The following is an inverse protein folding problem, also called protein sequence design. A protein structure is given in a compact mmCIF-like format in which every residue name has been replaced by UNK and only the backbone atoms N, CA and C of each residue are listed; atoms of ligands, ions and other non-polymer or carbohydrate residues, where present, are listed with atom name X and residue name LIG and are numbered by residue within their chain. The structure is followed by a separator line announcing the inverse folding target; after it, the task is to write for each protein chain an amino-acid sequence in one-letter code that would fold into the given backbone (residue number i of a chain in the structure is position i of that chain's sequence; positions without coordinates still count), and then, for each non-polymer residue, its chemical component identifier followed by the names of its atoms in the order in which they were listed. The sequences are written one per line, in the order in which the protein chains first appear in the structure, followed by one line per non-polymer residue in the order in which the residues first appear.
data_IF_956243437194
#
_entry.id   IF_956243437194
#
_cell.length_a   1.000
_cell.length_b   1.000
_cell.length_c   1.000
_cell.angle_alpha   90.00
_cell.angle_beta   90.00
_cell.angle_gamma   90.00
#
_symmetry.space_group_name_H-M   'P 1'
#
loop_
_entity.id
_entity.type
_entity.pdbx_description
1 polymer ?
#
# COMPACT_ATOMS: atom_id res chain seq x y z
N UNK A 1 19.23 8.38 2.62
CA UNK A 1 18.80 9.07 4.30
C UNK A 1 17.40 8.03 4.29
N UNK A 2 17.12 7.34 5.64
CA UNK A 2 16.01 6.88 6.26
C UNK A 2 15.25 8.31 6.44
N UNK A 3 13.96 7.75 6.21
CA UNK A 3 12.87 8.76 6.40
C UNK A 3 12.08 8.99 8.16
N UNK A 4 12.15 10.71 8.00
CA UNK A 4 11.68 10.96 9.88
C UNK A 4 10.63 10.01 9.95
N UNK A 5 10.33 9.53 11.44
CA UNK A 5 9.07 9.02 11.92
C UNK A 5 8.55 10.05 11.79
N UNK A 6 7.17 9.96 10.79
CA UNK A 6 6.38 11.10 11.34
C UNK A 6 4.72 10.64 12.46
N UNK A 7 5.07 9.88 13.04
CA UNK A 7 3.57 9.39 13.72
C UNK A 7 3.98 9.37 15.56
N UNK A 8 4.00 10.45 16.34
CA UNK A 8 4.40 10.68 17.54
C UNK A 8 3.09 10.05 18.14
N UNK A 9 3.58 8.87 18.96
CA UNK A 9 2.72 8.34 20.01
C UNK A 9 2.46 9.12 21.30
N UNK A 10 1.68 9.12 22.15
CA UNK A 10 1.49 8.71 23.41
C UNK A 10 1.06 7.78 24.28
N UNK A 11 1.58 7.42 25.85
CA UNK A 11 1.02 6.45 26.03
C UNK A 11 -0.72 6.32 26.21
N UNK A 12 -1.67 7.37 26.10
CA UNK A 12 -2.69 7.17 26.40
C UNK A 12 -3.22 7.08 24.52
N UNK A 13 -2.66 7.03 23.72
CA UNK A 13 -3.01 6.61 22.00
C UNK A 13 -3.87 5.04 21.77
N UNK A 14 -4.73 4.93 21.19
CA UNK A 14 -5.29 4.16 21.31
C UNK A 14 -5.49 4.09 19.42
N UNK A 15 -5.22 2.31 18.88
CA UNK A 15 -5.77 2.88 17.32
C UNK A 15 -7.18 2.05 17.41
N UNK A 16 -7.92 1.52 18.59
CA UNK A 16 -9.25 0.88 18.51
C UNK A 16 -10.13 1.77 18.49
N UNK A 17 -10.38 2.68 19.66
CA UNK A 17 -11.22 3.37 20.16
C UNK A 17 -11.26 4.93 19.40
N UNK A 18 -12.55 4.96 18.65
CA UNK A 18 -12.96 5.71 17.45
C UNK A 18 -14.19 5.52 17.05
N UNK A 19 -14.69 7.22 16.04
CA UNK A 19 -16.10 6.80 15.44
C UNK A 19 -15.57 6.89 14.13
N UNK A 20 -16.73 6.42 13.34
CA UNK A 20 -16.95 6.20 12.15
C UNK A 20 -17.70 7.40 11.96
N UNK A 21 -17.29 8.93 11.27
CA UNK A 21 -17.76 9.96 11.02
C UNK A 21 -17.82 10.05 9.46
N UNK A 22 -19.07 10.30 8.64
CA UNK A 22 -19.78 10.76 7.45
C UNK A 22 -19.09 11.98 6.88
N UNK A 23 -18.41 11.62 5.75
CA UNK A 23 -17.15 12.55 5.41
C UNK A 23 -18.57 13.67 3.78
N UNK A 24 -18.90 14.50 4.37
CA UNK A 24 -20.15 15.29 3.06
C UNK A 24 -18.77 15.46 1.76
N UNK A 25 -17.82 15.78 2.09
CA UNK A 25 -17.17 16.40 0.99
C UNK A 25 -16.43 15.03 0.27
N UNK A 26 -16.09 14.29 0.63
CA UNK A 26 -15.08 12.21 0.50
C UNK A 26 -16.96 11.98 -0.47
N UNK A 27 -17.98 11.97 0.23
CA UNK A 27 -19.63 11.12 -0.32
C UNK A 27 -20.03 11.91 -1.57
N UNK A 28 -19.92 13.64 -1.19
CA UNK A 28 -20.34 14.14 -2.47
C UNK A 28 -19.33 14.12 -3.83
N UNK A 29 -18.08 14.18 -3.52
CA UNK A 29 -17.40 13.98 -5.24
C UNK A 29 -17.83 12.44 -5.33
N UNK A 30 -17.52 11.43 -4.98
CA UNK A 30 -17.33 9.89 -5.10
C UNK A 30 -18.89 10.06 -5.54
N UNK A 31 -20.54 10.21 -5.12
CA UNK A 31 -21.39 10.03 -5.65
C UNK A 31 -21.68 10.96 -6.81
N UNK A 32 -21.37 11.66 -6.71
CA UNK A 32 -21.58 12.88 -8.46
C UNK A 32 -20.71 11.77 -9.43
N UNK A 33 -19.33 11.80 -9.18
CA UNK A 33 -18.90 10.54 -10.23
C UNK A 33 -19.32 9.69 -10.96
N UNK A 34 -19.68 8.95 -9.41
CA UNK A 34 -20.64 7.64 -9.84
C UNK A 34 -22.09 7.93 -10.34
N UNK A 35 -22.29 8.86 -10.16
CA UNK A 35 -23.80 9.43 -10.77
C UNK A 35 -23.83 9.63 -12.13
N UNK A 36 -22.66 10.61 -12.40
CA UNK A 36 -22.28 11.01 -13.62
C UNK A 36 -21.75 9.74 -14.71
N UNK A 37 -21.28 8.78 -14.52
CA UNK A 37 -20.10 7.45 -14.85
C UNK A 37 -21.97 6.39 -15.50
N UNK A 38 -22.85 6.75 -13.94
CA UNK A 38 -23.57 5.28 -14.61
C UNK A 38 -24.74 6.40 -15.68
N UNK A 39 -25.23 7.70 -15.48
CA UNK A 39 -26.44 8.28 -16.19
C UNK A 39 -25.52 8.12 -17.66
N UNK A 40 -24.49 8.55 -17.66
CA UNK A 40 -23.45 8.57 -18.90
C UNK A 40 -23.66 7.54 -19.92
N UNK A 41 -24.25 6.49 -19.55
CA UNK A 41 -24.15 4.86 -19.89
C UNK A 41 -22.94 4.71 -20.91
N UNK A 42 -21.83 4.48 -20.24
CA UNK A 42 -20.25 4.46 -20.99
C UNK A 42 -20.35 3.37 -21.84
N UNK A 43 -20.55 2.34 -21.28
CA UNK A 43 -20.55 1.14 -22.16
C UNK A 43 -21.39 1.40 -23.81
N UNK A 44 -22.06 3.00 -24.02
CA UNK A 44 -22.14 3.29 -25.36
C UNK A 44 -21.13 4.12 -26.15
N UNK A 45 -19.89 4.60 -25.24
CA UNK A 45 -18.98 5.46 -25.79
C UNK A 45 -18.12 4.64 -26.82
N UNK A 46 -17.60 5.53 -27.65
CA UNK A 46 -16.28 5.15 -28.83
C UNK A 46 -15.40 4.21 -28.05
N UNK A 47 -14.79 3.44 -28.89
CA UNK A 47 -13.66 2.77 -28.52
C UNK A 47 -12.46 3.33 -28.03
N UNK A 48 -12.26 4.82 -28.77
CA UNK A 48 -10.99 5.74 -28.01
C UNK A 48 -11.65 6.62 -27.01
N UNK A 49 -13.10 6.81 -26.60
CA UNK A 49 -13.28 7.17 -25.26
C UNK A 49 -12.73 5.98 -23.80
N UNK A 50 -13.12 4.79 -24.32
CA UNK A 50 -13.03 3.72 -23.66
C UNK A 50 -11.10 3.71 -23.14
N UNK A 51 -10.07 3.90 -24.62
CA UNK A 51 -8.90 3.59 -24.60
C UNK A 51 -8.33 4.84 -23.75
N UNK A 52 -8.95 6.43 -23.90
CA UNK A 52 -8.22 7.44 -23.30
C UNK A 52 -8.60 7.00 -21.98
N UNK A 53 -9.75 6.64 -21.24
CA UNK A 53 -10.07 6.22 -20.35
C UNK A 53 -8.90 5.20 -19.60
N UNK A 54 -8.63 4.58 -20.01
CA UNK A 54 -7.77 2.92 -19.38
C UNK A 54 -6.24 3.95 -19.66
N UNK A 55 -5.90 4.35 -20.56
CA UNK A 55 -4.68 5.15 -20.42
C UNK A 55 -4.69 6.32 -19.34
N UNK A 56 -5.64 6.87 -19.20
CA UNK A 56 -5.07 8.07 -17.98
C UNK A 56 -5.49 7.39 -16.62
N UNK A 57 -6.42 5.95 -16.61
CA UNK A 57 -6.35 5.21 -15.42
C UNK A 57 -4.72 5.02 -15.09
N UNK A 58 -4.19 3.95 -16.32
CA UNK A 58 -2.78 3.65 -15.91
C UNK A 58 -1.82 4.82 -15.61
N UNK A 59 -1.53 5.85 -16.09
CA UNK A 59 -1.11 6.98 -16.05
C UNK A 59 -1.03 7.69 -15.08
N UNK A 60 -2.12 7.83 -14.19
CA UNK A 60 -2.17 7.96 -12.87
C UNK A 60 -2.53 7.30 -12.02
N UNK A 61 -2.75 6.09 -11.86
CA UNK A 61 -2.51 5.06 -10.68
C UNK A 61 -0.62 4.81 -10.58
N UNK A 62 0.53 4.73 -11.73
CA UNK A 62 0.85 4.54 -11.86
C UNK A 62 2.22 5.67 -11.52
N UNK A 63 1.99 6.71 -12.23
CA UNK A 63 2.93 8.07 -12.28
C UNK A 63 2.46 8.76 -10.73
N UNK A 64 1.33 8.51 -10.69
CA UNK A 64 0.42 9.89 -9.67
C UNK A 64 0.07 9.23 -8.38
N UNK A 65 -0.15 8.33 -8.55
CA UNK A 65 -0.67 7.47 -7.32
C UNK A 65 0.93 6.63 -6.57
N UNK A 66 0.85 5.28 -7.56
CA UNK A 66 2.11 4.62 -6.74
C UNK A 66 3.26 5.78 -6.83
N UNK A 67 3.72 5.95 -8.01
CA UNK A 67 5.21 6.49 -7.71
C UNK A 67 5.28 8.08 -6.99
N UNK A 68 4.40 8.98 -7.44
CA UNK A 68 4.33 10.19 -6.76
C UNK A 68 3.76 10.36 -5.41
N UNK A 69 2.52 9.90 -5.14
CA UNK A 69 1.93 9.74 -3.77
C UNK A 69 2.55 8.97 -2.96
N UNK A 70 3.12 7.60 -3.40
CA UNK A 70 3.06 6.30 -2.16
C UNK A 70 4.62 6.66 -1.86
N UNK A 71 5.16 6.04 -3.01
CA UNK A 71 6.64 5.79 -2.86
C UNK A 71 7.26 6.99 -2.84
N UNK A 72 6.97 7.98 -3.82
CA UNK A 72 7.83 9.20 -3.03
C UNK A 72 7.60 10.16 -2.14
N UNK A 73 6.26 11.05 -2.39
CA UNK A 73 5.92 11.72 -0.63
C UNK A 73 5.53 10.86 0.49
N UNK A 74 4.96 10.19 0.30
CA UNK A 74 4.87 9.64 1.80
C UNK A 74 6.03 8.23 2.10
N UNK A 75 6.25 8.04 1.17
CA UNK A 75 7.79 6.72 1.48
C UNK A 75 8.97 7.30 1.78
N UNK A 76 9.45 8.20 0.91
CA UNK A 76 10.57 8.51 0.83
C UNK A 76 11.47 7.75 0.32
N UNK A 77 10.98 6.89 -0.68
CA UNK A 77 11.62 5.66 -0.94
C UNK A 77 12.80 6.14 -2.43
N UNK A 78 12.78 7.57 -2.76
CA UNK A 78 13.58 7.99 -3.86
C UNK A 78 13.88 9.26 -3.44
N UNK A 79 14.61 10.07 -4.22
CA UNK A 79 14.19 11.24 -4.32
C UNK A 79 14.92 11.65 -5.77
N UNK A 80 14.01 12.89 -6.25
CA UNK A 80 13.62 13.56 -7.80
C UNK A 80 13.83 14.83 -7.83
N UNK A 81 14.23 15.94 -8.88
CA UNK A 81 14.37 17.27 -8.72
C UNK A 81 12.66 17.92 -8.41
N UNK A 82 12.24 18.86 -8.06
CA UNK A 82 11.09 18.89 -7.10
C UNK A 82 10.32 19.35 -8.19
N UNK A 83 10.60 19.87 -9.04
CA UNK A 83 9.64 19.83 -10.57
C UNK A 83 9.27 18.63 -10.65
N UNK A 84 9.90 18.01 -11.10
CA UNK A 84 9.28 16.37 -10.99
C UNK A 84 8.39 15.61 -9.94
N UNK A 85 9.01 16.05 -8.71
CA UNK A 85 7.88 15.33 -7.81
C UNK A 85 6.63 16.84 -7.59
N UNK A 86 6.84 17.41 -8.02
CA UNK A 86 5.44 18.07 -8.13
C UNK A 86 4.28 17.61 -9.09
N UNK A 87 5.45 17.49 -10.59
CA UNK A 87 4.32 16.60 -11.46
C UNK A 87 3.69 15.20 -11.74
N UNK A 88 4.40 14.72 -10.73
CA UNK A 88 4.11 13.50 -10.21
C UNK A 88 3.40 13.39 -8.91
N UNK A 89 2.96 14.25 -8.02
CA UNK A 89 2.36 14.43 -6.87
C UNK A 89 0.72 15.06 -7.33
N UNK A 90 0.85 15.86 -8.73
CA UNK A 90 -0.20 16.25 -9.50
C UNK A 90 -0.57 15.46 -10.25
N UNK A 91 -0.16 14.67 -10.63
CA UNK A 91 -1.01 13.58 -11.26
C UNK A 91 -1.41 12.54 -10.19
N UNK A 92 -0.80 12.34 -9.28
CA UNK A 92 -1.80 11.80 -7.86
C UNK A 92 -3.46 12.11 -7.64
N UNK A 93 -3.57 13.44 -7.79
CA UNK A 93 -4.59 14.52 -7.27
C UNK A 93 -5.40 14.03 -8.09
N UNK A 94 -5.12 13.79 -9.46
CA UNK A 94 -5.88 13.28 -10.58
C UNK A 94 -6.69 12.12 -10.27
N UNK A 95 -6.22 11.15 -9.42
CA UNK A 95 -6.81 9.72 -9.05
C UNK A 95 -8.19 10.18 -8.32
N UNK A 96 -8.31 11.05 -7.43
CA UNK A 96 -9.35 11.54 -7.18
C UNK A 96 -9.76 11.76 -5.86
N UNK A 97 -8.59 10.83 -4.80
CA UNK A 97 -8.87 10.78 -3.50
C UNK A 97 -8.52 11.71 -2.60
N UNK A 98 -7.71 13.16 -2.65
CA UNK A 98 -7.39 13.90 -1.65
C UNK A 98 -6.70 14.82 -2.22
N UNK A 99 -6.30 15.61 -1.26
CA UNK A 99 -5.07 16.22 -1.51
C UNK A 99 -3.99 15.52 -1.17
N UNK A 100 -2.24 16.50 -1.02
CA UNK A 100 -1.18 15.33 -0.93
C UNK A 100 -1.11 15.32 0.68
N UNK A 101 -1.55 16.37 1.42
CA UNK A 101 -1.09 16.35 2.80
C UNK A 101 -2.27 15.59 3.45
N UNK A 102 -3.19 15.66 3.19
CA UNK A 102 -4.18 14.80 3.56
C UNK A 102 -4.34 13.28 3.34
N UNK A 103 -3.59 12.81 2.36
CA UNK A 103 -3.52 11.74 1.43
C UNK A 103 -2.24 11.02 2.26
N UNK A 104 -1.15 11.71 2.83
CA UNK A 104 -0.18 11.41 3.32
C UNK A 104 -0.05 10.90 4.68
N UNK A 105 -1.31 11.81 5.45
CA UNK A 105 -1.97 11.75 7.22
C UNK A 105 -2.92 11.10 7.14
N UNK A 106 -3.82 10.57 5.96
CA UNK A 106 -4.45 9.21 6.37
C UNK A 106 -3.47 7.79 5.92
N UNK A 107 -2.45 7.85 5.47
CA UNK A 107 -1.88 6.38 4.90
C UNK A 107 -1.22 6.05 6.32
N UNK A 108 -0.32 7.47 6.99
CA UNK A 108 0.30 7.32 8.37
C UNK A 108 -0.56 6.61 9.29
N UNK A 109 -1.35 7.43 9.94
CA UNK A 109 -2.72 7.35 10.28
C UNK A 109 -3.29 5.55 10.22
N UNK A 110 -3.29 5.49 9.05
CA UNK A 110 -3.55 3.65 8.57
C UNK A 110 -2.41 2.49 9.38
N UNK A 111 -1.20 3.15 8.88
CA UNK A 111 -0.02 2.16 8.72
C UNK A 111 0.29 2.10 10.39
N UNK A 112 0.23 3.14 10.99
CA UNK A 112 0.67 3.58 12.92
C UNK A 112 -0.63 2.32 13.47
N UNK A 113 -1.91 2.32 13.19
CA UNK A 113 -2.73 1.98 13.79
C UNK A 113 -2.96 0.62 13.32
N UNK A 114 -2.49 -0.09 11.89
CA UNK A 114 -2.35 -1.41 11.87
C UNK A 114 -0.91 -2.15 12.07
N UNK A 115 -0.42 -1.19 12.91
CA UNK A 115 0.88 -1.85 13.40
C UNK A 115 0.98 -2.36 15.20
N UNK A 116 -0.28 -1.62 15.66
CA UNK A 116 -0.48 -1.67 17.11
C UNK A 116 -1.02 -2.99 17.29
N UNK A 117 -1.36 -3.06 18.79
CA UNK A 117 -1.79 -5.08 18.96
C UNK A 117 -3.41 -4.71 18.74
N UNK A 118 -3.97 -3.66 18.68
CA UNK A 118 -5.25 -3.43 18.29
C UNK A 118 -5.59 -2.62 17.36
N UNK A 119 -6.67 -2.74 16.74
CA UNK A 119 -6.90 -1.46 16.10
C UNK A 119 -8.57 -1.47 15.39
N UNK A 120 -9.14 -0.54 15.24
CA UNK A 120 -10.10 -0.46 14.60
C UNK A 120 -10.60 -0.57 13.42
N UNK A 121 -11.84 -1.69 13.00
CA UNK A 121 -12.03 -2.44 12.06
C UNK A 121 -12.09 -1.65 10.92
N UNK A 122 -12.22 0.00 10.82
CA UNK A 122 -12.22 0.62 9.55
C UNK A 122 -10.53 1.00 9.07
N UNK A 123 -9.55 0.97 9.87
CA UNK A 123 -8.37 0.91 9.12
C UNK A 123 -7.37 -0.55 8.69
N UNK A 124 -8.13 -1.91 9.24
CA UNK A 124 -7.49 -3.25 8.96
C UNK A 124 -8.67 -3.87 7.98
N UNK A 125 -9.58 -3.06 7.58
CA UNK A 125 -10.76 -3.81 6.72
C UNK A 125 -11.73 -5.28 6.95
N UNK A 126 -12.53 -4.79 8.42
CA UNK A 126 -12.80 -6.47 9.01
C UNK A 126 -13.86 -6.13 9.04
N UNK A 127 -14.62 -5.11 8.51
CA UNK A 127 -16.40 -4.66 8.47
C UNK A 127 -17.20 -5.71 7.49
N UNK A 128 -16.58 -6.43 6.75
CA UNK A 128 -17.07 -6.87 5.97
C UNK A 128 -17.40 -6.03 4.47
N UNK A 129 -17.43 -6.89 3.19
CA UNK A 129 -17.44 -6.04 1.75
C UNK A 129 -18.18 -4.66 1.48
N UNK A 130 -19.20 -4.69 2.29
CA UNK A 130 -20.04 -3.06 1.75
C UNK A 130 -19.87 -2.60 2.74
N UNK A 131 -19.76 -2.90 3.63
CA UNK A 131 -20.09 -1.72 5.26
C UNK A 131 -18.53 -1.32 5.15
N UNK A 132 -17.25 -2.07 5.14
CA UNK A 132 -15.91 -1.88 4.78
C UNK A 132 -16.44 -0.24 3.07
N UNK A 133 -16.69 -0.87 1.62
CA UNK A 133 -16.92 0.19 0.71
C UNK A 133 -17.42 1.44 1.50
N UNK A 134 -18.48 0.94 2.15
CA UNK A 134 -19.29 2.55 2.48
C UNK A 134 -18.52 3.10 3.33
N UNK A 135 -17.75 2.59 4.52
CA UNK A 135 -17.04 3.51 5.14
C UNK A 135 -15.51 4.19 4.47
N UNK A 136 -15.08 3.48 3.81
CA UNK A 136 -14.01 3.87 2.81
C UNK A 136 -14.53 4.82 1.58
N UNK A 137 -15.32 4.77 1.22
CA UNK A 137 -15.76 5.71 0.32
C UNK A 137 -16.28 7.34 0.67
N UNK A 138 -16.92 6.90 1.75
CA UNK A 138 -17.79 7.88 2.39
C UNK A 138 -17.63 8.42 3.92
N UNK A 139 -17.05 7.90 4.79
CA UNK A 139 -16.63 8.03 5.83
C UNK A 139 -15.08 8.22 6.05
N UNK A 140 -15.24 8.73 7.47
CA UNK A 140 -13.47 8.42 7.73
C UNK A 140 -13.41 8.30 9.62
N UNK A 141 -12.73 7.64 9.98
CA UNK A 141 -12.74 7.14 11.46
C UNK A 141 -11.58 8.27 12.09
N UNK A 142 -12.50 8.82 13.19
CA UNK A 142 -11.88 9.53 14.08
C UNK A 142 -11.84 8.60 15.02
N UNK A 143 -10.23 8.37 15.69
CA UNK A 143 -9.75 7.74 17.11
C UNK A 143 -10.13 9.23 17.80
N UNK A 144 -10.50 8.49 19.69
CA UNK A 144 -10.52 9.39 20.32
C UNK A 144 -8.98 10.18 20.84
N UNK A 145 -8.28 9.59 20.94
CA UNK A 145 -6.98 9.43 20.95
C UNK A 145 -5.52 9.26 20.23
N UNK A 146 -6.43 9.84 19.29
CA UNK A 146 -5.13 10.03 17.83
C UNK A 146 -3.46 10.07 18.42
N UNK A 147 -2.41 9.17 17.60
CA UNK A 147 -1.08 9.76 17.74
C UNK A 147 -1.37 11.44 16.73
N UNK A 148 0.06 12.17 17.19
CA UNK A 148 0.16 13.02 16.28
C UNK A 148 0.55 12.81 15.04
N UNK A 149 0.24 13.90 14.23
CA UNK A 149 1.12 13.72 13.03
C UNK A 149 2.44 15.02 12.50
N UNK A 150 2.59 14.37 12.22
CA UNK A 150 4.79 15.88 12.76
C UNK A 150 5.04 15.50 11.13
N UNK A 151 4.46 15.54 10.14
CA UNK A 151 5.56 15.61 8.92
C UNK A 151 6.70 17.05 8.61
N UNK A 152 7.70 16.10 7.58
CA UNK A 152 8.91 17.77 7.67
C UNK A 152 8.41 19.02 7.39
N UNK A 153 9.15 20.36 7.02
CA UNK A 153 8.68 21.03 6.89
C UNK A 153 8.62 21.13 5.62
N UNK A 154 9.12 20.99 5.05
CA UNK A 154 8.98 20.84 3.09
C UNK A 154 7.57 20.44 2.63
N UNK A 155 6.70 19.21 3.46
CA UNK A 155 5.64 19.00 3.48
C UNK A 155 4.68 20.30 4.13
N UNK A 156 5.07 20.44 5.57
CA UNK A 156 3.96 21.40 5.68
C UNK A 156 4.01 23.14 5.07
N UNK A 157 5.16 23.03 4.89
CA UNK A 157 5.68 25.12 4.47
C UNK A 157 5.51 25.06 3.28
N UNK A 158 5.57 23.97 2.20
CA UNK A 158 5.34 23.94 1.06
C UNK A 158 4.20 24.78 0.46
N UNK A 159 4.16 26.42 0.43
CA UNK A 159 3.01 26.60 -0.44
C UNK A 159 2.48 25.90 -1.74
N UNK A 160 3.36 25.63 -2.58
CA UNK A 160 3.07 24.37 -3.52
C UNK A 160 1.50 22.99 -2.86
N UNK A 161 2.20 22.52 -1.83
CA UNK A 161 1.20 21.61 -1.82
C UNK A 161 0.02 21.88 -0.63
N UNK A 162 0.31 23.32 0.20
CA UNK A 162 -0.86 23.54 0.50
C UNK A 162 -2.12 24.17 -0.70
N UNK A 163 -1.60 24.39 -1.70
CA UNK A 163 -2.56 24.88 -2.80
C UNK A 163 -3.34 23.25 -3.26
N UNK A 164 -2.16 22.43 -3.64
CA UNK A 164 -2.84 21.28 -3.89
C UNK A 164 -3.70 20.63 -3.38
N UNK A 165 -3.55 20.55 -1.82
CA UNK A 165 -4.48 20.26 -0.72
C UNK A 165 -5.71 21.23 -0.81
N UNK A 166 -5.91 22.26 -1.20
CA UNK A 166 -6.94 22.73 -1.50
C UNK A 166 -7.69 22.46 -2.70
N UNK A 167 -7.29 22.54 -4.05
CA UNK A 167 -7.39 22.56 -4.73
C UNK A 167 -7.40 21.09 -5.24
N UNK A 168 -7.32 20.38 -5.01
CA UNK A 168 -6.77 18.98 -5.67
C UNK A 168 -8.24 18.64 -6.46
N UNK A 169 -9.60 18.78 -6.24
CA UNK A 169 -10.78 18.33 -7.23
C UNK A 169 -10.60 19.38 -8.25
N UNK A 170 -10.29 20.91 -8.38
CA UNK A 170 -10.15 21.27 -9.42
C UNK A 170 -9.11 20.97 -10.17
N UNK A 171 -8.05 20.56 -9.73
CA UNK A 171 -6.87 19.98 -10.55
C UNK A 171 -7.28 18.96 -12.27
N UNK A 172 -8.75 18.27 -12.10
CA UNK A 172 -9.31 17.68 -12.82
C UNK A 172 -10.06 18.72 -13.90
N UNK A 173 -10.35 19.86 -13.85
CA UNK A 173 -10.87 21.02 -15.01
C UNK A 173 -9.86 21.05 -15.67
N UNK A 174 -8.90 21.49 -16.06
CA UNK A 174 -7.87 21.45 -17.02
C UNK A 174 -7.57 20.60 -17.62
N UNK A 175 -7.63 19.05 -17.05
CA UNK A 175 -7.81 17.71 -18.01
C UNK A 175 -9.09 17.70 -18.55
N UNK A 176 -10.18 17.38 -18.08
CA UNK A 176 -11.04 17.68 -18.43
C UNK A 176 -11.85 18.97 -19.78
N UNK A 177 -11.27 20.10 -19.92
CA UNK A 177 -11.43 20.67 -20.41
C UNK A 177 -11.02 20.41 -21.69
N UNK A 178 -9.49 19.88 -21.59
CA UNK A 178 -8.89 19.56 -22.71
C UNK A 178 -9.24 18.26 -23.70
N UNK A 179 -9.75 17.44 -22.40
CA UNK A 179 -10.51 16.29 -23.12
C UNK A 179 -11.85 16.56 -23.89
N UNK A 180 -12.49 17.15 -23.24
CA UNK A 180 -13.77 17.78 -24.17
C UNK A 180 -13.55 18.79 -25.09
N UNK A 181 -12.32 18.88 -25.83
CA UNK A 181 -12.38 19.87 -26.83
C UNK A 181 -11.48 18.97 -27.99
N UNK A 182 -10.73 17.80 -27.38
CA UNK A 182 -10.00 16.55 -28.37
C UNK A 182 -10.90 15.86 -28.80
N UNK A 183 -12.05 15.03 -27.62
CA UNK A 183 -12.84 14.22 -28.01
C UNK A 183 -14.57 14.35 -27.42
N UNK A 184 -15.21 15.60 -27.06
CA UNK A 184 -16.34 15.82 -26.86
C UNK A 184 -16.63 14.81 -25.27
N UNK A 185 -18.02 15.27 -25.13
CA UNK A 185 -18.32 15.06 -23.78
C UNK A 185 -17.87 13.31 -23.44
N UNK A 186 -17.52 12.23 -24.88
CA UNK A 186 -17.22 11.14 -24.25
C UNK A 186 -16.30 10.97 -23.51
N UNK A 187 -15.01 11.09 -23.98
CA UNK A 187 -13.27 11.33 -23.60
C UNK A 187 -13.82 12.16 -22.38
N UNK A 188 -14.24 13.35 -22.07
CA UNK A 188 -14.25 14.01 -20.76
C UNK A 188 -14.95 13.33 -19.77
N UNK A 189 -16.21 12.73 -19.85
CA UNK A 189 -16.89 11.57 -18.66
C UNK A 189 -15.89 10.49 -18.39
N UNK A 190 -15.18 9.84 -19.44
CA UNK A 190 -14.56 8.48 -19.49
C UNK A 190 -13.28 8.65 -18.75
N UNK A 191 -12.47 10.04 -19.25
CA UNK A 191 -11.41 10.28 -18.47
C UNK A 191 -11.42 11.31 -17.41
N UNK A 192 -12.62 11.69 -16.79
CA UNK A 192 -12.95 12.25 -15.57
C UNK A 192 -13.50 11.47 -14.89
N UNK A 193 -15.23 11.24 -14.58
CA UNK A 193 -15.49 10.32 -13.95
C UNK A 193 -15.38 9.04 -14.02
N UNK A 194 -15.89 8.35 -14.90
CA UNK A 194 -15.65 6.95 -15.22
C UNK A 194 -14.21 7.08 -14.50
N UNK A 195 -12.71 7.18 -14.92
CA UNK A 195 -11.34 6.93 -14.40
C UNK A 195 -11.43 7.01 -12.87
N UNK A 196 -11.79 8.41 -12.46
CA UNK A 196 -12.34 8.62 -11.11
C UNK A 196 -13.00 7.01 -10.11
N UNK A 197 -14.22 7.20 -10.62
CA UNK A 197 -15.01 5.95 -10.08
C UNK A 197 -14.07 4.29 -9.91
N UNK A 198 -13.19 3.98 -11.57
CA UNK A 198 -12.77 3.27 -11.42
C UNK A 198 -11.13 3.09 -10.52
N UNK A 199 -10.87 4.03 -10.28
CA UNK A 199 -9.60 4.23 -8.93
C UNK A 199 -10.00 4.23 -8.18
N UNK A 200 -10.96 4.71 -7.57
CA UNK A 200 -11.28 5.06 -5.87
C UNK A 200 -11.71 3.97 -5.84
N UNK A 201 -12.52 3.27 -6.31
CA UNK A 201 -13.07 1.49 -5.64
C UNK A 201 -12.09 0.74 -6.20
N UNK A 202 -11.44 0.54 -7.40
CA UNK A 202 -10.11 -0.20 -7.45
C UNK A 202 -9.24 -0.03 -6.19
N UNK A 203 -8.71 1.06 -6.07
CA UNK A 203 -8.06 1.36 -4.66
C UNK A 203 -8.44 0.68 -3.48
N UNK A 204 -9.33 1.35 -3.37
CA UNK A 204 -10.10 0.31 -1.82
C UNK A 204 -10.08 -0.89 -2.30
N UNK A 205 -10.64 -1.41 -3.27
CA UNK A 205 -10.87 -2.69 -3.37
C UNK A 205 -9.51 -3.64 -3.45
N UNK A 206 -8.22 -3.08 -3.54
CA UNK A 206 -7.39 -3.66 -3.67
C UNK A 206 -6.95 -3.79 -2.29
N UNK A 207 -6.91 -2.73 -0.94
CA UNK A 207 -6.84 -2.57 0.31
C UNK A 207 -7.79 -3.76 0.81
N UNK A 208 -8.85 -3.91 0.68
CA UNK A 208 -10.09 -4.72 1.14
C UNK A 208 -9.16 -6.01 1.14
N UNK A 209 -8.96 -6.55 -0.27
CA UNK A 209 -8.41 -7.86 -0.70
C UNK A 209 -6.98 -8.05 0.27
N UNK A 210 -6.09 -7.27 -0.10
CA UNK A 210 -4.82 -7.16 0.36
C UNK A 210 -4.66 -7.27 1.64
N UNK A 211 -6.27 -7.00 2.84
CA UNK A 211 -5.98 -7.24 4.20
C UNK A 211 -7.10 -8.19 4.41
N UNK A 212 -7.67 -8.99 3.62
CA UNK A 212 -8.27 -10.41 3.81
C UNK A 212 -7.91 -11.34 3.03
N UNK A 213 -6.97 -11.33 1.98
CA UNK A 213 -7.08 -12.64 1.09
C UNK A 213 -5.60 -12.44 0.79
N UNK A 214 -5.09 -13.84 0.30
CA UNK A 214 -3.89 -13.85 -0.10
C UNK A 214 -2.55 -14.58 0.72
N UNK A 215 -1.56 -14.70 -0.02
CA UNK A 215 0.00 -15.12 0.57
C UNK A 215 0.58 -14.06 1.63
N UNK A 216 1.56 -14.70 2.74
CA UNK A 216 2.18 -13.89 2.57
C UNK A 216 3.73 -14.51 2.81
N UNK A 217 4.79 -13.58 2.58
CA UNK A 217 5.79 -13.72 2.62
C UNK A 217 6.96 -13.44 4.13
N UNK A 218 6.08 -12.11 4.80
CA UNK A 218 6.63 -11.91 5.91
C UNK A 218 5.34 -11.61 7.34
N UNK A 219 5.65 -11.71 8.42
CA UNK A 219 4.97 -11.14 8.89
C UNK A 219 5.35 -10.26 10.07
N UNK A 220 4.91 -9.28 10.61
CA UNK A 220 5.14 -8.50 11.50
C UNK A 220 4.45 -8.64 12.63
N UNK A 221 5.01 -9.29 13.31
CA UNK A 221 4.73 -9.41 15.21
C UNK A 221 4.12 -8.36 15.49
N UNK A 222 3.04 -8.67 16.64
CA UNK A 222 2.35 -7.80 16.95
C UNK A 222 1.46 -6.81 16.77
N UNK A 223 1.74 -6.53 15.19
CA UNK A 223 0.65 -6.06 14.35
C UNK A 223 -0.84 -6.47 14.18
N UNK A 224 -1.83 -5.27 14.65
CA UNK A 224 -3.43 -6.17 14.72
C UNK A 224 -4.08 -6.63 12.99
N UNK A 225 -3.07 -6.42 12.18
CA UNK A 225 -3.54 -6.93 10.82
C UNK A 225 -2.19 -7.62 9.90
N UNK A 226 -2.02 -8.53 9.16
CA UNK A 226 -1.29 -8.69 8.52
C UNK A 226 -1.65 -8.07 6.68
N UNK A 227 -0.72 -7.28 6.13
CA UNK A 227 -0.84 -7.31 4.86
C UNK A 227 -1.03 -8.50 3.71
N UNK A 228 -1.27 -8.90 2.80
CA UNK A 228 -1.34 -9.94 1.82
C UNK A 228 -1.06 -9.53 1.04
N UNK A 229 -0.02 -10.47 0.02
CA UNK A 229 0.01 -10.36 -1.48
C UNK A 229 -0.74 -10.74 -2.55
N UNK A 230 -1.38 -10.02 -3.57
CA UNK A 230 -2.49 -10.72 -4.36
C UNK A 230 -1.90 -10.91 -5.41
N UNK A 231 -1.98 -11.87 -5.88
CA UNK A 231 -1.21 -12.52 -7.11
C UNK A 231 -2.02 -12.30 -8.35
N UNK A 232 -1.88 -11.86 -9.56
CA UNK A 232 -2.16 -11.32 -10.65
C UNK A 232 -2.60 -9.92 -10.54
N UNK A 233 -2.81 -9.38 -9.82
CA UNK A 233 -2.92 -8.14 -9.83
C UNK A 233 -1.93 -6.93 -10.08
N UNK A 234 -0.70 -7.24 -10.05
CA UNK A 234 0.65 -6.64 -9.66
C UNK A 234 0.29 -5.50 -10.93
N UNK A 235 0.12 -6.12 -12.32
CA UNK A 235 0.13 -5.04 -13.06
C UNK A 235 -1.26 -4.16 -13.24
N UNK A 236 -2.21 -4.16 -12.74
CA UNK A 236 -3.41 -3.94 -12.64
C UNK A 236 -3.57 -2.43 -11.91
N UNK A 237 -2.78 -2.86 -10.63
CA UNK A 237 -2.53 -1.89 -9.62
C UNK A 237 -1.16 -1.36 -9.39
N UNK A 238 -0.73 -1.58 -10.44
CA UNK A 238 0.83 -0.55 -10.85
C UNK A 238 2.45 -1.30 -9.51
N UNK A 239 1.80 -2.08 -9.32
CA UNK A 239 2.96 -3.22 -8.00
C UNK A 239 1.93 -2.91 -6.78
N UNK A 240 0.92 -2.45 -6.30
CA UNK A 240 0.44 -2.14 -4.65
C UNK A 240 -0.10 -3.37 -4.45
N UNK A 241 -0.59 -4.11 -4.82
CA UNK A 241 -1.14 -5.92 -4.60
C UNK A 241 -0.09 -6.56 -3.79
N UNK A 242 1.11 -6.25 -4.07
CA UNK A 242 2.24 -6.87 -2.90
C UNK A 242 2.27 -5.95 -1.61
N UNK A 243 0.94 -6.08 -1.48
CA UNK A 243 0.87 -5.28 0.16
C UNK A 243 2.01 -5.77 1.28
N UNK A 244 2.00 -7.05 1.26
CA UNK A 244 2.66 -7.84 2.48
C UNK A 244 4.18 -7.42 2.33
N UNK A 245 4.65 -7.47 1.12
CA UNK A 245 5.94 -6.95 0.77
C UNK A 245 6.32 -5.50 1.14
N UNK A 246 5.20 -4.77 0.53
CA UNK A 246 4.96 -3.12 1.05
C UNK A 246 5.03 -3.20 2.87
N UNK A 247 4.54 -3.78 3.60
CA UNK A 247 3.84 -3.80 5.28
C UNK A 247 5.27 -4.26 5.57
N UNK A 248 5.74 -5.01 5.23
CA UNK A 248 7.58 -5.38 5.49
C UNK A 248 8.48 -4.22 5.43
N UNK A 249 8.01 -3.53 4.06
CA UNK A 249 9.32 -2.80 3.73
C UNK A 249 8.84 -1.50 3.39
N UNK A 250 8.54 -0.97 3.96
CA UNK A 250 7.41 0.42 3.68
C UNK A 250 8.19 1.69 3.05
N UNK A 251 9.22 1.74 3.08
CA UNK A 251 10.28 2.76 2.50
C UNK A 251 10.85 2.19 1.08
N UNK A 252 10.94 0.99 0.73
CA UNK A 252 11.31 0.02 -0.42
C UNK A 252 10.67 0.80 -1.38
N UNK A 253 11.79 1.36 -2.58
CA UNK A 253 10.85 1.73 -3.91
C UNK A 253 10.34 0.01 -4.93
N UNK A 254 10.24 -0.62 -4.07
CA UNK A 254 10.02 -2.14 -4.77
C UNK A 254 9.36 -2.33 -4.29
N UNK A 255 8.18 -3.28 -4.68
CA UNK A 255 6.64 -3.53 -3.42
C UNK A 255 7.24 -5.07 -4.11
N UNK A 256 7.48 -5.38 -5.24
CA UNK A 256 7.46 -6.54 -5.86
C UNK A 256 8.80 -7.05 -5.52
N UNK A 257 8.73 -8.28 -4.82
CA UNK A 257 10.25 -8.42 -4.45
C UNK A 257 10.84 -9.87 -5.30
N UNK A 258 9.76 -10.84 -5.67
CA UNK A 258 9.84 -11.85 -6.39
C UNK A 258 10.27 -11.05 -7.88
N UNK A 259 10.66 -12.38 -8.32
CA UNK A 259 10.58 -12.19 -9.81
C UNK A 259 9.78 -11.84 -10.88
N UNK A 260 8.20 -13.13 -10.14
CA UNK A 260 7.02 -13.16 -11.21
C UNK A 260 5.73 -12.10 -9.98
N UNK A 261 6.65 -11.04 -9.19
CA UNK A 261 5.78 -9.54 -8.97
C UNK A 261 5.75 -8.73 -9.65
N UNK A 262 4.86 -8.80 -10.72
CA UNK A 262 4.87 -7.48 -12.00
C UNK A 262 4.82 -6.33 -10.81
N UNK A 263 5.33 -5.47 -11.03
CA UNK A 263 5.97 -4.41 -10.54
C UNK A 263 5.88 -3.08 -11.48
N UNK A 264 4.84 -2.22 -12.06
CA UNK A 264 5.05 -1.39 -13.01
C UNK A 264 5.67 -0.06 -12.42
N UNK A 265 5.19 0.19 -11.17
CA UNK A 265 5.26 1.64 -10.69
C UNK A 265 7.18 1.47 -10.08
N UNK A 266 7.81 0.19 -10.01
CA UNK A 266 8.85 -0.09 -9.53
C UNK A 266 9.88 0.25 -11.64
N UNK A 267 8.93 -0.46 -11.99
CA UNK A 267 10.02 -0.07 -13.39
C UNK A 267 10.04 1.28 -13.95
N UNK A 268 9.09 1.83 -13.64
CA UNK A 268 8.95 3.47 -13.76
C UNK A 268 9.89 4.26 -12.60
N UNK A 269 10.23 3.96 -11.92
CA UNK A 269 11.25 4.36 -10.57
C UNK A 269 12.60 3.94 -11.63
N UNK A 270 12.88 2.62 -12.22
CA UNK A 270 13.96 2.13 -12.81
C UNK A 270 14.13 3.21 -14.13
N UNK A 271 13.25 3.73 -14.50
CA UNK A 271 13.31 4.38 -16.00
C UNK A 271 13.88 6.14 -15.07
N UNK A 272 13.41 6.52 -14.44
CA UNK A 272 13.53 7.73 -14.01
C UNK A 272 15.38 7.35 -13.42
N UNK A 273 15.77 6.41 -12.82
CA UNK A 273 16.94 6.39 -12.03
C UNK A 273 18.00 6.60 -13.56
N UNK A 274 17.96 5.04 -14.07
CA UNK A 274 18.52 5.26 -15.55
C UNK A 274 18.74 6.90 -16.60
N UNK A 275 17.34 7.59 -16.28
CA UNK A 275 18.05 9.02 -16.65
C UNK A 275 18.01 9.95 -16.15
N UNK A 276 18.72 9.36 -14.98
CA UNK A 276 19.14 10.53 -13.83
C UNK A 276 18.53 11.13 -12.80
N UNK A 277 17.15 10.83 -13.05
CA UNK A 277 15.59 12.22 -12.51
C UNK A 277 15.30 11.18 -11.29
N UNK A 278 16.26 9.91 -10.50
CA UNK A 278 15.89 9.51 -9.41
C UNK A 278 17.05 8.58 -8.82
N UNK A 279 17.30 9.40 -7.62
CA UNK A 279 18.66 9.47 -6.90
C UNK A 279 18.19 8.68 -5.41
N UNK A 280 19.13 8.06 -4.48
CA UNK A 280 18.79 7.69 -3.33
C UNK A 280 17.84 7.07 -3.20
N UNK A 281 17.82 5.82 -4.17
CA UNK A 281 16.50 4.80 -3.86
C UNK A 281 16.60 3.93 -2.99
N UNK A 282 15.53 3.45 -2.28
CA UNK A 282 15.50 2.70 -1.34
C UNK A 282 15.10 1.25 -1.50
N UNK A 283 15.93 0.51 -1.26
CA UNK A 283 15.18 -1.16 -1.46
C UNK A 283 15.48 -2.00 -0.01
N UNK A 284 14.96 -3.07 -0.45
CA UNK A 284 14.58 -3.87 1.76
C UNK A 284 16.17 -3.85 1.99
N UNK A 285 17.15 -4.28 1.00
CA UNK A 285 18.83 -4.39 1.58
C UNK A 285 19.25 -3.13 2.64
N UNK A 286 19.01 -2.18 2.14
CA UNK A 286 19.22 -0.54 3.03
C UNK A 286 18.48 0.01 4.29
N UNK A 287 17.77 -1.43 4.51
CA UNK A 287 16.67 -1.27 5.65
C UNK A 287 17.49 -1.71 7.05
N UNK A 288 17.66 -1.27 8.10
CA UNK A 288 18.30 -1.97 9.01
C UNK A 288 17.31 -3.24 9.44
N UNK A 289 17.91 -4.21 9.91
CA UNK A 289 16.60 -5.23 10.53
C UNK A 289 15.45 -5.02 11.13
N UNK A 290 14.23 -5.21 11.38
CA UNK A 290 13.28 -4.78 12.39
C UNK A 290 13.50 -6.16 12.77
N UNK A 291 13.13 -6.57 14.51
CA UNK A 291 13.21 -7.62 15.26
C UNK A 291 11.57 -7.95 14.93
N UNK A 292 10.63 -7.48 15.01
CA UNK A 292 9.27 -7.46 14.32
C UNK A 292 8.74 -8.51 13.33
N UNK A 293 9.62 -8.47 12.48
CA UNK A 293 9.85 -8.55 11.02
C UNK A 293 10.27 -10.18 10.48
N UNK A 294 9.15 -11.50 10.88
CA UNK A 294 9.77 -12.71 10.57
C UNK A 294 9.17 -13.09 8.64
N UNK A 295 10.25 -13.73 8.41
CA UNK A 295 9.52 -14.48 7.03
C UNK A 295 8.59 -14.98 7.62
N UNK A 296 6.89 -15.10 6.81
CA UNK A 296 6.07 -15.75 7.08
C UNK A 296 6.76 -17.41 6.64
N UNK A 297 6.43 -18.46 7.98
CA UNK A 297 7.18 -19.67 8.24
C UNK A 297 6.16 -20.25 6.56
N UNK A 298 7.02 -20.87 5.69
CA UNK A 298 5.93 -21.30 4.74
C UNK A 298 5.13 -22.30 4.99
N UNK A 299 4.24 -22.49 5.06
CA UNK A 299 3.23 -23.87 5.39
C UNK A 299 4.20 -24.55 4.19
N UNK A 300 5.33 -25.14 4.64
CA UNK A 300 5.82 -26.76 4.18
C UNK A 300 4.70 -27.36 4.15
N UNK A 301 3.83 -27.47 3.40
CA UNK A 301 3.79 -28.35 2.52
C UNK A 301 4.78 -28.84 2.09
N UNK A 302 5.04 -30.13 3.39
CA UNK A 302 5.60 -31.70 3.48
C UNK A 302 5.31 -32.28 2.24
N UNK A 303 5.32 -32.01 1.06
CA UNK A 303 5.46 -33.15 -0.24
C UNK A 303 6.48 -34.17 0.65
N UNK A 304 6.06 -35.07 1.53
CA UNK A 304 6.34 -35.62 1.93
C UNK A 304 6.62 -36.52 0.40
N UNK A 305 8.21 -37.14 0.49
CA UNK A 305 8.45 -37.91 -1.07
C UNK A 305 7.76 -39.41 -0.35
N UNK A 306 6.41 -39.57 -1.62
CA UNK A 306 6.08 -40.76 -1.57
C UNK A 306 7.02 -41.50 -1.87
N UNK A 307 7.36 -42.80 -0.10
CA UNK A 307 8.28 -43.64 -0.31
C UNK A 307 8.10 -44.80 -1.52
N UNK A 308 8.47 -44.51 -2.65
CA UNK A 308 8.67 -45.35 -3.49
C UNK A 308 9.19 -46.95 -2.38
N UNK A 309 8.06 -47.45 -2.21
CA UNK A 309 8.75 -48.92 -1.11
C UNK A 309 9.70 -49.85 -2.33
N UNK A 310 10.44 -49.39 -2.62
CA UNK A 310 11.10 -51.15 -3.47
C UNK A 310 11.37 -52.03 -2.50
N UNK A 311 11.17 -52.89 -2.78
CA UNK A 311 11.11 -54.50 -1.96
C UNK A 311 12.16 -54.28 -2.30
N UNK A 312 13.12 -54.79 -0.60
CA UNK A 312 14.60 -55.50 -0.53
C UNK A 312 13.92 -56.89 -0.76
N UNK A 313 14.78 -57.54 -1.48
CA UNK A 313 14.42 -59.07 -1.40
C UNK A 313 15.34 -59.28 -0.50
N UNK A 314 14.74 -60.66 0.36
CA UNK A 314 14.75 -60.74 1.96
C UNK A 314 16.65 -61.83 1.62
N UNK A 315 17.22 -61.54 3.18
CA UNK A 315 18.03 -61.68 3.60
C UNK A 315 18.31 -61.42 5.10
N UNK A 316 18.37 -63.05 5.66
CA UNK A 316 18.52 -62.90 7.10
C UNK A 316 19.49 -62.76 8.04
N UNK A 317 19.34 -63.17 9.38
CA UNK A 317 20.28 -62.93 10.50
C UNK A 317 20.29 -61.16 11.17
N UNK A 318 19.56 -61.22 12.24
CA UNK A 318 20.08 -61.04 13.87
C UNK A 318 21.44 -60.89 14.04
N UNK A 319 21.45 -59.95 15.03
CA UNK A 319 21.16 -59.57 16.79
C UNK A 319 21.73 -58.72 17.69
N UNK A 320 20.60 -58.38 18.47
CA UNK A 320 20.91 -57.77 19.89
C UNK A 320 20.87 -55.73 19.66
N UNK A 321 20.57 -55.25 20.59
CA UNK A 321 19.78 -55.29 21.77
C UNK A 321 19.96 -53.78 22.49
N UNK A 322 18.63 -53.21 23.13
CA UNK A 322 18.39 -52.28 23.45
C UNK A 322 19.41 -50.84 24.00
N UNK A 323 19.37 -49.80 24.53
CA UNK A 323 18.85 -48.66 25.07
C UNK A 323 18.39 -47.69 25.07
N UNK A 324 17.68 -46.82 25.77
CA UNK A 324 16.53 -45.37 26.02
C UNK A 324 17.61 -44.05 25.95
N UNK A 325 16.57 -43.40 26.31
CA UNK A 325 17.31 -42.14 26.08
C UNK A 325 17.35 -40.71 27.05
N UNK A 326 17.91 -39.03 26.95
CA UNK A 326 17.81 -38.44 28.11
C UNK A 326 18.46 -37.07 27.57
N UNK A 327 17.12 -36.32 26.90
CA UNK A 327 16.93 -34.69 27.47
C UNK A 327 17.75 -33.87 26.77
N UNK A 328 17.09 -33.22 25.91
CA UNK A 328 16.64 -31.66 26.20
C UNK A 328 17.56 -31.14 26.53
N UNK A 329 18.41 -29.47 26.14
CA UNK A 329 18.94 -28.21 26.73
C UNK A 329 18.89 -27.30 25.60
N UNK A 330 17.78 -25.81 26.00
CA UNK A 330 17.49 -24.51 25.05
C UNK A 330 18.72 -23.68 25.96
N UNK A 331 18.95 -22.81 25.33
CA UNK A 331 19.87 -21.42 25.74
C UNK A 331 19.25 -20.50 25.95
N UNK A 332 19.25 -19.73 27.01
CA UNK A 332 19.22 -18.36 27.09
C UNK A 332 19.78 -17.06 27.13
N UNK A 333 19.08 -16.24 26.50
CA UNK A 333 20.08 -14.57 26.24
C UNK A 333 20.05 -13.80 27.07
N UNK A 334 20.89 -13.39 27.51
CA UNK A 334 21.07 -12.11 28.79
C UNK A 334 22.36 -11.70 28.71
N UNK A 335 21.97 -10.43 27.60
CA UNK A 335 23.83 -9.36 27.87
C UNK A 335 23.49 -8.30 29.42
N UNK A 336 24.51 -8.46 29.85
CA UNK A 336 24.06 -7.57 30.90
C UNK A 336 25.46 -6.88 30.40
N UNK A 337 25.16 -5.59 30.57
CA UNK A 337 26.03 -4.25 30.73
C UNK A 337 26.52 -3.69 32.09
N UNK A 338 27.90 -3.97 32.34
CA UNK A 338 28.78 -2.97 33.44
C UNK A 338 29.41 -2.08 33.23
N UNK A 339 29.50 -0.34 33.06
CA UNK A 339 30.54 0.55 33.11
C UNK A 339 30.01 1.43 33.94
N UNK A 340 30.74 1.39 35.11
CA UNK A 340 30.86 2.83 36.29
C UNK A 340 32.33 3.27 35.26
N UNK A 341 32.54 4.54 35.70
CA UNK A 341 33.82 5.19 35.31
C UNK A 341 33.10 6.88 35.38
N UNK A 342 33.72 7.37 36.81
CA UNK A 342 34.29 8.50 36.60
C UNK A 342 33.18 9.59 37.25
#
# INVERSE_FOLDING_TARGET
MLRPERMIGSPKCNALDGQIVWSPTKSLWFSAHFLIAVISQPWQFGWDAALVSCMLTVITLCCGHSVGMHRLLIHRSFRCPLWLEYGLVTAGTLVGMGGPRRMTSFHEFRDWSQRQTKCHPFFIHKSGVLLDALWNLHCECRLIHPPTFCPEPAITESRYYRWLDRYWMATQLPLAMLLLLCGGWEWCVAGTSVRIVTSLVGHWGVGYLAHNYGPMTWVVEGASVQGHNVPGLGLLTMGEAWHNNHHAFPESARLGLAWYQPDPGWWFVCVLKRLGLAWEVQLPEHHPPRCELQPAAMNAVTITPRSVTIRPTATTSADHSQSDPVAARTPACAGRRDTLGA
#
